data_IF_170919022925
#
_entry.id   IF_170919022925
#
_cell.length_a   1.000
_cell.length_b   1.000
_cell.length_c   1.000
_cell.angle_alpha   90.00
_cell.angle_beta   90.00
_cell.angle_gamma   90.00
#
_symmetry.space_group_name_H-M   'P 1'
#
loop_
_entity.id
_entity.type
_entity.pdbx_description
1 polymer ?
#
# COMPACT_ATOMS: atom_id res chain seq x y z
N UNK A 1 17.47 9.48 22.88
CA UNK A 1 17.30 8.58 22.47
C UNK A 1 16.21 8.31 21.43
N UNK A 2 16.82 8.11 20.09
CA UNK A 2 16.11 7.26 19.39
C UNK A 2 15.31 6.63 18.92
N UNK A 3 14.34 6.50 18.71
CA UNK A 3 13.25 4.93 18.08
C UNK A 3 14.19 4.17 17.02
N UNK A 4 14.70 3.21 16.95
CA UNK A 4 14.91 2.55 15.67
C UNK A 4 13.93 2.36 14.49
N UNK A 5 13.59 3.35 13.71
CA UNK A 5 13.06 3.62 13.04
C UNK A 5 14.01 3.33 11.61
N UNK A 6 12.93 2.69 10.69
CA UNK A 6 14.01 2.45 9.16
C UNK A 6 12.78 3.34 8.67
N UNK A 7 13.86 4.38 7.98
CA UNK A 7 12.81 5.65 6.91
C UNK A 7 12.15 4.66 5.82
N UNK A 8 11.28 5.50 5.08
CA UNK A 8 10.82 4.83 3.59
C UNK A 8 10.73 6.72 2.89
N UNK A 9 11.61 6.28 1.66
CA UNK A 9 10.71 7.76 1.01
C UNK A 9 10.77 7.45 -0.38
N UNK A 10 9.80 7.98 -0.45
CA UNK A 10 9.01 7.18 -2.33
C UNK A 10 8.82 8.29 -2.76
N UNK A 11 9.26 8.48 -4.50
CA UNK A 11 8.94 9.68 -4.90
C UNK A 11 7.31 9.11 -5.52
N UNK A 12 6.58 10.08 -6.42
CA UNK A 12 5.13 10.07 -6.33
C UNK A 12 5.03 8.68 -7.22
N UNK A 13 4.06 7.71 -7.49
CA UNK A 13 4.16 6.56 -8.26
C UNK A 13 5.32 5.86 -7.79
N UNK A 14 5.92 5.54 -6.94
CA UNK A 14 6.99 4.58 -6.29
C UNK A 14 6.26 3.68 -5.39
N UNK A 15 6.33 2.09 -5.30
CA UNK A 15 6.11 1.21 -4.77
C UNK A 15 6.03 -0.27 -5.48
N UNK A 16 5.24 -0.89 -4.56
CA UNK A 16 4.72 -2.38 -5.37
C UNK A 16 3.32 -2.09 -6.06
N UNK A 17 3.76 -2.49 -7.10
CA UNK A 17 2.26 -2.25 -8.04
C UNK A 17 1.33 -2.98 -8.15
N UNK A 18 0.17 -3.37 -7.78
CA UNK A 18 -0.88 -4.41 -8.00
C UNK A 18 -1.98 -4.02 -8.94
N UNK A 19 -2.29 -4.67 -10.30
CA UNK A 19 -4.23 -4.57 -10.24
C UNK A 19 -5.26 -5.13 -9.99
N UNK A 20 -6.15 -4.75 -9.66
CA UNK A 20 -6.70 -5.58 -9.22
C UNK A 20 -8.30 -4.93 -10.24
N UNK A 21 -9.14 -6.00 -10.82
CA UNK A 21 -9.62 -5.44 -11.83
C UNK A 21 -9.28 -4.13 -12.62
N UNK A 22 -10.14 -2.99 -12.61
CA UNK A 22 -9.67 -1.65 -13.43
C UNK A 22 -9.15 -0.85 -12.27
N UNK A 23 -8.95 -1.69 -11.40
CA UNK A 23 -7.81 -0.34 -10.43
C UNK A 23 -6.80 -0.57 -10.66
N UNK A 24 -6.02 0.29 -10.11
CA UNK A 24 -4.16 0.46 -9.77
C UNK A 24 -3.88 0.51 -8.45
N UNK A 25 -3.32 -0.69 -7.53
CA UNK A 25 -2.94 -0.25 -6.35
C UNK A 25 -1.38 -0.17 -6.17
N UNK A 26 -0.68 0.66 -5.75
CA UNK A 26 0.75 1.07 -5.23
C UNK A 26 0.87 1.08 -3.63
N UNK A 27 1.61 -0.04 -3.50
CA UNK A 27 1.96 -0.84 -2.31
C UNK A 27 3.26 0.32 -1.79
N UNK A 28 2.95 1.44 -0.76
CA UNK A 28 4.27 2.19 -0.22
C UNK A 28 4.83 1.10 1.09
N UNK A 29 3.97 0.72 1.96
CA UNK A 29 4.25 -0.48 3.06
C UNK A 29 3.56 -1.41 3.33
N UNK A 30 4.12 -2.20 3.50
CA UNK A 30 3.58 -3.69 3.57
C UNK A 30 3.46 -3.79 5.34
N UNK A 31 2.64 -5.21 5.81
CA UNK A 31 3.27 -5.36 7.21
C UNK A 31 4.53 -5.94 7.64
N UNK A 32 5.24 -6.64 6.56
CA UNK A 32 6.50 -7.03 6.75
C UNK A 32 7.31 -5.40 7.05
N UNK A 33 6.90 -4.33 6.63
CA UNK A 33 7.96 -3.19 7.16
C UNK A 33 7.50 -2.77 8.08
N UNK A 34 6.00 -3.07 8.59
CA UNK A 34 5.24 -2.24 10.16
C UNK A 34 5.60 -3.23 10.93
N UNK A 35 5.74 -4.56 10.89
CA UNK A 35 5.98 -5.57 12.19
C UNK A 35 4.41 -5.86 12.04
N UNK A 36 3.57 -5.83 11.17
CA UNK A 36 2.20 -6.08 10.81
C UNK A 36 1.16 -5.70 11.51
N UNK A 37 1.69 -3.93 11.91
CA UNK A 37 0.81 -2.81 12.42
C UNK A 37 -0.28 -2.32 11.36
N UNK A 38 0.30 -2.40 10.10
CA UNK A 38 -0.52 -1.67 8.83
C UNK A 38 0.08 -1.67 7.57
N UNK A 39 -0.64 -1.63 6.63
CA UNK A 39 0.16 -1.27 5.43
C UNK A 39 -0.51 0.45 4.90
N UNK A 40 0.21 0.65 4.05
CA UNK A 40 -0.16 1.84 3.40
C UNK A 40 -0.08 2.15 1.72
N UNK A 41 -1.16 2.35 1.01
CA UNK A 41 -1.21 1.81 -0.32
C UNK A 41 -1.96 3.22 -0.96
N UNK A 42 -1.82 3.14 -2.16
CA UNK A 42 -2.43 4.70 -3.06
C UNK A 42 -3.69 3.30 -4.10
N UNK A 43 -4.69 3.91 -3.80
CA UNK A 43 -5.63 3.15 -4.87
C UNK A 43 -5.98 4.13 -6.02
N UNK A 44 -5.45 3.99 -7.17
CA UNK A 44 -5.91 5.12 -8.12
C UNK A 44 -7.58 3.95 -9.31
N UNK A 45 -8.22 4.66 -8.84
CA UNK A 45 -9.89 4.13 -9.38
C UNK A 45 -10.07 5.13 -10.49
N UNK A 46 -10.19 4.54 -11.67
CA UNK A 46 -10.82 4.89 -12.73
C UNK A 46 -11.99 5.85 -12.69
N UNK A 47 -12.55 6.98 -13.46
CA UNK A 47 -14.03 7.05 -13.55
C UNK A 47 -14.83 6.16 -13.73
N UNK A 48 -15.90 5.69 -12.95
CA UNK A 48 -16.89 4.68 -13.15
C UNK A 48 -16.52 3.57 -12.71
N UNK A 49 -15.25 3.51 -12.46
CA UNK A 49 -14.43 2.03 -11.82
C UNK A 49 -15.81 1.51 -10.02
N UNK A 50 -15.67 0.20 -10.22
CA UNK A 50 -16.69 -0.16 -8.77
C UNK A 50 -15.65 -0.22 -7.93
N UNK A 51 -15.89 0.33 -6.50
CA UNK A 51 -15.05 0.16 -5.39
C UNK A 51 -14.08 0.66 -5.50
N UNK A 52 -13.41 0.96 -4.25
CA UNK A 52 -12.16 0.74 -3.46
C UNK A 52 -11.64 -0.95 -3.23
N UNK A 53 -10.39 -1.17 -3.70
CA UNK A 53 -9.77 -2.69 -4.03
C UNK A 53 -9.83 -3.27 -2.24
N UNK A 54 -10.90 -4.06 -2.34
CA UNK A 54 -10.94 -4.90 -1.52
C UNK A 54 -9.81 -5.67 -0.81
N UNK A 55 -8.34 -5.22 -0.27
CA UNK A 55 -7.54 -5.90 -0.19
C UNK A 55 -7.72 -6.92 1.32
N UNK A 56 -7.17 -8.15 0.83
CA UNK A 56 -7.43 -8.68 2.48
C UNK A 56 -6.41 -8.75 3.57
N UNK A 57 -6.69 -8.86 4.46
CA UNK A 57 -5.37 -8.88 5.94
C UNK A 57 -4.47 -9.10 5.74
N UNK A 58 -3.91 -10.10 4.84
CA UNK A 58 -2.94 -10.76 4.72
C UNK A 58 -1.69 -9.75 3.85
N UNK A 59 -2.01 -8.74 3.78
CA UNK A 59 -0.87 -7.12 3.31
C UNK A 59 -0.65 -6.35 4.39
N UNK A 60 -1.23 -6.74 5.62
CA UNK A 60 -0.93 -6.54 7.21
C UNK A 60 -0.09 -7.54 7.84
N UNK A 61 -0.21 -8.73 7.18
CA UNK A 61 0.59 -9.34 7.76
C UNK A 61 2.10 -9.76 7.56
#
# INVERSE_FOLDING_TARGET
>A
MTLPTKEIVLAPGEGNHLVIGDSEVTFKAIGADTHGHLGIFENLIPPGGSRAASLSWDICK
#
